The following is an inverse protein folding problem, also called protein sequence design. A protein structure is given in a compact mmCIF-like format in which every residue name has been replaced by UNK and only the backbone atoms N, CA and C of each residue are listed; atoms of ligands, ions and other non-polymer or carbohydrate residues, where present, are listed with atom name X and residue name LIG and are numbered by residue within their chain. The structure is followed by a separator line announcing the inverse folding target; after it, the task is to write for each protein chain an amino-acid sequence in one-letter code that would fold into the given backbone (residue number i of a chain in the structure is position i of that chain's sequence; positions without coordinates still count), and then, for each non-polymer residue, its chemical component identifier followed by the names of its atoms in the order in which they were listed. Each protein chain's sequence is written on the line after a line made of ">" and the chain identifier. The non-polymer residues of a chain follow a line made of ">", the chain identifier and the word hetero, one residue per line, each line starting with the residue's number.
data_IF_499481556721
#
_entry.id   IF_499481556721
#
_cell.length_a   1.000
_cell.length_b   1.000
_cell.length_c   1.000
_cell.angle_alpha   90.00
_cell.angle_beta   90.00
_cell.angle_gamma   90.00
#
_symmetry.space_group_name_H-M   'P 1'
#
loop_
_entity.id
_entity.type
_entity.pdbx_description
1 polymer ?
#
# COMPACT_ATOMS: atom_id res chain seq x y z
N UNK A 1 -26.05 -20.60 -49.42
CA UNK A 1 -24.94 -19.98 -49.48
C UNK A 1 -23.98 -19.89 -48.10
N UNK A 2 -22.65 -20.90 -48.01
CA UNK A 2 -22.54 -21.22 -46.61
C UNK A 2 -21.57 -20.60 -46.18
N UNK A 3 -21.48 -19.33 -45.06
CA UNK A 3 -20.65 -18.41 -44.57
C UNK A 3 -19.53 -19.47 -44.47
N UNK A 4 -18.52 -18.43 -44.63
CA UNK A 4 -16.88 -19.12 -44.65
C UNK A 4 -16.61 -18.85 -42.72
N UNK A 5 -16.60 -19.69 -41.90
CA UNK A 5 -15.70 -19.26 -40.41
C UNK A 5 -14.13 -19.26 -41.19
N UNK A 6 -14.07 -18.16 -41.11
CA UNK A 6 -12.64 -18.02 -41.24
C UNK A 6 -11.76 -17.98 -39.99
N UNK A 7 -11.20 -19.48 -40.27
CA UNK A 7 -9.96 -19.99 -39.15
C UNK A 7 -9.35 -19.04 -38.90
N UNK A 8 -8.87 -18.42 -37.92
CA UNK A 8 -8.10 -17.88 -37.27
C UNK A 8 -6.80 -18.62 -37.06
N UNK A 9 -5.63 -18.41 -37.35
CA UNK A 9 -4.61 -19.06 -38.04
C UNK A 9 -3.20 -18.25 -37.13
N UNK A 10 -2.25 -18.95 -36.94
CA UNK A 10 -1.14 -18.79 -35.71
C UNK A 10 -0.06 -17.25 -36.60
N UNK A 11 -0.39 -17.07 -37.50
CA UNK A 11 -0.04 -15.77 -38.83
C UNK A 11 -0.59 -14.44 -38.22
N UNK A 12 -2.02 -14.93 -38.21
CA UNK A 12 -3.03 -13.66 -37.54
C UNK A 12 -2.63 -13.35 -36.46
N UNK A 13 -2.79 -14.66 -35.48
CA UNK A 13 -2.13 -14.11 -34.02
C UNK A 13 -0.66 -13.20 -33.95
N UNK A 14 0.16 -14.15 -34.65
CA UNK A 14 1.45 -13.11 -34.17
C UNK A 14 1.22 -11.55 -35.37
N UNK A 15 0.43 -11.30 -36.75
CA UNK A 15 -0.09 -10.17 -36.96
C UNK A 15 -0.56 -9.28 -35.61
N UNK A 16 -1.14 -9.61 -35.30
CA UNK A 16 -1.85 -8.92 -33.91
C UNK A 16 -0.82 -8.81 -32.84
N UNK A 17 -0.07 -9.39 -32.54
CA UNK A 17 0.88 -9.53 -31.66
C UNK A 17 1.42 -8.52 -31.64
N UNK A 18 1.72 -7.89 -33.13
CA UNK A 18 2.84 -6.93 -33.34
C UNK A 18 2.54 -5.46 -32.85
N UNK A 19 1.27 -5.19 -33.27
CA UNK A 19 0.42 -3.98 -32.74
C UNK A 19 0.36 -3.94 -31.20
N UNK A 20 0.15 -5.15 -30.76
CA UNK A 20 -0.11 -4.72 -29.16
C UNK A 20 1.12 -4.52 -28.72
N UNK A 21 2.56 -5.19 -28.73
CA UNK A 21 3.57 -4.63 -28.20
C UNK A 21 4.04 -3.56 -28.13
N UNK A 22 4.41 -2.78 -29.62
CA UNK A 22 4.43 -1.51 -30.05
C UNK A 22 3.62 -0.59 -28.93
N UNK A 23 2.29 -1.17 -29.07
CA UNK A 23 1.23 -0.22 -27.85
C UNK A 23 1.87 -0.28 -26.37
N UNK A 24 2.76 -1.51 -26.12
CA UNK A 24 2.52 -1.62 -25.21
C UNK A 24 4.04 -1.22 -24.69
N UNK A 25 5.06 -0.85 -25.55
CA UNK A 25 6.47 -0.54 -25.44
C UNK A 25 6.10 1.23 -25.34
N UNK A 26 5.09 1.85 -26.08
CA UNK A 26 4.82 3.10 -26.20
C UNK A 26 4.12 3.37 -24.54
N UNK A 27 2.92 2.73 -24.02
CA UNK A 27 3.06 3.08 -22.81
C UNK A 27 4.25 3.01 -21.51
N UNK A 28 4.82 2.16 -22.26
CA UNK A 28 6.64 1.65 -21.27
C UNK A 28 7.13 3.09 -20.89
N UNK A 29 7.24 3.39 -22.14
CA UNK A 29 7.92 4.62 -22.16
C UNK A 29 7.24 6.21 -21.73
N UNK A 30 5.66 6.41 -21.52
CA UNK A 30 5.00 7.33 -21.14
C UNK A 30 5.20 7.22 -19.49
N UNK A 31 5.03 6.09 -18.94
CA UNK A 31 5.37 5.60 -17.53
C UNK A 31 6.64 5.90 -16.95
N UNK A 32 7.45 5.77 -18.25
CA UNK A 32 9.21 5.93 -17.65
C UNK A 32 9.41 7.62 -17.85
N UNK A 33 9.00 8.45 -18.55
CA UNK A 33 9.31 10.01 -18.60
C UNK A 33 8.18 10.15 -17.55
N UNK A 34 7.27 9.65 -17.55
CA UNK A 34 6.39 10.55 -16.05
C UNK A 34 7.17 10.05 -14.58
N UNK A 35 7.85 9.18 -14.50
CA UNK A 35 8.70 8.70 -13.18
C UNK A 35 9.70 9.58 -13.20
N UNK A 36 10.53 9.91 -14.05
CA UNK A 36 11.71 10.32 -14.43
C UNK A 36 11.59 12.05 -14.02
N UNK A 37 10.23 12.96 -14.48
CA UNK A 37 9.60 13.96 -14.14
C UNK A 37 9.56 13.70 -12.91
N UNK A 38 8.10 12.95 -12.16
CA UNK A 38 7.88 13.10 -10.91
C UNK A 38 9.64 13.37 -9.62
N UNK A 39 10.50 12.12 -10.43
CA UNK A 39 12.07 12.27 -9.63
C UNK A 39 12.68 13.57 -9.89
N UNK A 40 12.94 14.22 -11.12
CA UNK A 40 13.21 15.65 -11.29
C UNK A 40 12.76 16.95 -10.22
N UNK A 41 10.96 16.32 -10.03
CA UNK A 41 10.13 17.71 -9.42
C UNK A 41 10.77 17.64 -7.80
N UNK A 42 10.96 16.33 -7.42
CA UNK A 42 11.37 16.40 -6.06
C UNK A 42 12.92 16.19 -5.94
N UNK A 43 13.67 16.50 -6.63
CA UNK A 43 15.14 16.57 -6.33
C UNK A 43 14.76 17.69 -6.77
N UNK A 44 14.31 18.71 -7.19
CA UNK A 44 14.63 20.14 -7.15
C UNK A 44 13.89 20.88 -6.09
N UNK A 45 12.51 20.10 -5.40
CA UNK A 45 11.97 20.90 -4.49
C UNK A 45 12.87 20.41 -2.99
N UNK A 46 13.21 19.27 -3.12
CA UNK A 46 13.93 18.61 -1.79
C UNK A 46 14.43 19.52 -0.85
N UNK A 47 15.71 20.39 -1.46
CA UNK A 47 16.52 21.28 -0.34
C UNK A 47 15.33 22.69 -0.41
N UNK A 48 14.20 22.95 -1.12
CA UNK A 48 14.18 24.38 -0.53
C UNK A 48 12.98 23.67 1.01
N UNK A 49 12.51 22.41 0.63
CA UNK A 49 11.67 21.65 1.73
C UNK A 49 12.70 21.13 2.97
N UNK A 50 13.82 20.89 2.85
CA UNK A 50 14.82 20.66 3.37
C UNK A 50 15.16 21.51 4.66
N UNK A 51 15.39 23.42 4.01
CA UNK A 51 15.63 24.01 4.37
C UNK A 51 14.54 25.19 5.10
N UNK A 52 13.20 24.59 4.64
CA UNK A 52 12.12 24.98 5.42
C UNK A 52 12.07 24.62 6.67
N UNK A 53 11.87 22.90 6.67
CA UNK A 53 11.99 21.97 7.75
C UNK A 53 13.39 22.11 8.86
N UNK A 54 14.11 22.37 8.50
CA UNK A 54 15.49 22.96 9.15
C UNK A 54 15.55 24.25 10.47
N UNK A 55 14.93 25.70 9.53
CA UNK A 55 14.24 26.42 9.96
C UNK A 55 13.30 26.36 10.71
N UNK A 56 12.11 25.73 10.45
CA UNK A 56 11.15 25.23 11.53
C UNK A 56 11.40 24.59 12.82
N UNK A 57 12.37 23.26 12.84
CA UNK A 57 12.96 22.73 13.58
C UNK A 57 13.81 23.81 15.11
N UNK A 58 14.65 24.82 14.11
CA UNK A 58 15.40 25.32 15.23
C UNK A 58 14.26 26.23 15.98
N UNK A 59 13.15 26.81 15.00
CA UNK A 59 12.30 27.97 15.68
C UNK A 59 11.12 26.72 17.31
N UNK A 60 10.72 26.21 16.63
CA UNK A 60 10.23 25.04 17.87
C UNK A 60 11.19 24.63 18.60
N UNK A 61 12.55 24.18 18.87
CA UNK A 61 13.36 24.31 19.59
C UNK A 61 13.55 25.54 20.56
N UNK A 62 13.81 26.71 19.67
CA UNK A 62 13.66 28.21 20.63
C UNK A 62 12.49 28.04 21.14
N UNK A 63 11.08 27.98 20.91
CA UNK A 63 9.87 27.88 21.40
C UNK A 63 9.95 27.09 22.79
N UNK A 64 10.60 25.79 22.23
CA UNK A 64 10.57 25.16 23.69
C UNK A 64 11.43 24.93 24.77
N UNK A 65 12.70 25.72 24.25
CA UNK A 65 13.39 26.37 25.41
C UNK A 65 12.65 27.33 26.51
N UNK A 66 11.85 28.28 25.84
CA UNK A 66 11.33 29.39 26.53
C UNK A 66 10.35 28.54 27.49
N UNK A 67 9.37 27.99 27.09
CA UNK A 67 8.62 27.24 27.39
C UNK A 67 8.97 26.64 28.84
N UNK A 68 9.91 25.77 28.38
CA UNK A 68 10.72 24.84 29.68
C UNK A 68 11.57 26.18 30.61
N UNK A 69 12.12 27.23 30.26
CA UNK A 69 12.74 28.10 30.74
C UNK A 69 11.65 28.99 31.88
N UNK A 70 10.24 29.04 31.73
CA UNK A 70 9.56 29.44 32.45
C UNK A 70 8.28 28.71 32.87
N UNK A 71 8.49 27.79 33.49
CA UNK A 71 7.11 26.24 34.03
C UNK A 71 6.04 27.31 34.56
N UNK A 72 6.07 28.16 35.70
CA UNK A 72 5.41 29.14 35.75
C UNK A 72 4.25 29.72 35.74
N UNK A 73 4.84 29.72 34.11
CA UNK A 73 3.57 30.70 32.98
C UNK A 73 2.31 29.73 32.89
N UNK A 74 2.69 28.22 32.74
CA UNK A 74 1.54 27.44 32.82
C UNK A 74 1.30 26.15 34.12
N UNK A 75 1.13 27.25 34.83
CA UNK A 75 0.51 26.13 35.93
C UNK A 75 -0.85 26.00 35.70
N UNK A 76 -1.80 27.27 35.24
CA UNK A 76 -2.94 27.32 35.30
C UNK A 76 -3.26 28.78 34.61
N UNK A 77 -3.97 28.66 33.65
CA UNK A 77 -4.06 27.21 32.43
C UNK A 77 -2.52 26.35 32.25
N UNK A 78 -2.59 24.84 32.14
CA UNK A 78 -1.45 24.14 31.69
C UNK A 78 -0.93 24.14 30.15
N UNK A 79 -2.16 24.73 28.91
CA UNK A 79 -1.60 24.93 28.39
C UNK A 79 -2.60 26.31 27.37
N UNK A 80 -1.82 27.07 26.44
CA UNK A 80 -2.02 27.94 25.84
C UNK A 80 -2.29 27.87 24.74
N UNK A 81 -2.53 28.64 23.63
CA UNK A 81 -2.54 28.61 22.27
C UNK A 81 -2.34 30.47 21.61
N UNK A 82 -1.47 30.44 21.10
CA UNK A 82 -0.80 31.84 20.48
C UNK A 82 -0.34 31.13 19.14
N UNK A 83 -1.74 32.16 18.29
CA UNK A 83 -1.28 32.36 17.01
C UNK A 83 -1.76 30.68 16.47
N UNK A 84 -2.57 30.06 16.32
CA UNK A 84 -2.99 28.91 16.36
C UNK A 84 -1.80 27.49 16.79
N UNK A 85 -0.74 27.72 17.81
CA UNK A 85 0.12 26.74 18.04
C UNK A 85 0.04 26.79 19.62
N UNK A 86 -0.57 25.55 20.27
CA UNK A 86 -0.82 25.56 21.41
C UNK A 86 0.74 25.03 22.09
N UNK A 87 1.20 25.62 23.12
CA UNK A 87 2.31 25.28 24.23
C UNK A 87 1.77 25.63 25.51
N UNK A 88 2.71 24.68 26.14
CA UNK A 88 2.41 24.37 27.83
C UNK A 88 2.77 23.02 28.34
N UNK A 89 2.53 22.59 29.14
CA UNK A 89 2.88 21.11 29.52
C UNK A 89 1.73 20.49 29.49
N UNK A 90 1.84 19.58 29.18
CA UNK A 90 0.68 18.39 29.34
C UNK A 90 1.32 17.32 29.86
N UNK A 91 0.16 15.77 30.48
CA UNK A 91 0.88 14.97 31.08
C UNK A 91 1.16 14.19 30.01
N UNK A 92 2.39 13.01 30.44
CA UNK A 92 2.82 12.38 29.42
C UNK A 92 1.94 11.27 29.43
N UNK A 93 1.69 10.56 27.72
CA UNK A 93 0.73 9.92 27.59
C UNK A 93 2.09 8.67 28.66
N UNK A 94 1.70 7.83 29.33
CA UNK A 94 2.80 7.26 29.53
C UNK A 94 2.75 5.95 28.94
N UNK A 95 3.65 5.48 28.57
CA UNK A 95 4.59 4.89 27.40
C UNK A 95 4.57 3.39 28.37
N UNK A 96 4.08 2.26 27.60
CA UNK A 96 4.35 1.14 28.37
C UNK A 96 5.57 0.37 27.47
N UNK A 97 6.63 0.52 27.94
CA UNK A 97 8.00 -0.12 27.61
C UNK A 97 7.83 -1.45 27.87
N UNK A 98 8.03 -2.52 26.82
CA UNK A 98 8.82 -3.52 27.14
C UNK A 98 10.27 -4.15 26.20
N UNK A 99 11.08 -5.10 27.24
CA UNK A 99 12.10 -5.58 26.23
C UNK A 99 11.77 -6.49 25.36
N UNK A 100 11.12 -7.08 25.51
CA UNK A 100 10.44 -8.34 24.56
C UNK A 100 9.33 -8.57 24.81
N UNK A 101 8.48 -8.71 23.60
CA UNK A 101 7.09 -8.60 23.20
C UNK A 101 6.13 -10.22 23.38
N UNK A 102 7.32 -10.94 22.81
CA UNK A 102 7.15 -12.72 23.03
C UNK A 102 6.79 -13.02 24.16
N UNK A 103 7.76 -12.26 25.39
CA UNK A 103 8.11 -12.57 26.99
C UNK A 103 6.45 -11.97 27.61
N UNK A 104 5.90 -11.23 27.14
CA UNK A 104 5.31 -10.30 27.40
C UNK A 104 3.89 -11.05 27.33
N UNK A 105 3.90 -10.99 26.09
CA UNK A 105 2.18 -12.41 25.50
C UNK A 105 2.27 -13.50 26.47
N UNK A 106 3.62 -14.02 26.91
CA UNK A 106 3.71 -15.53 27.62
C UNK A 106 2.92 -15.45 29.01
N UNK A 107 3.57 -13.98 29.34
CA UNK A 107 3.11 -13.78 31.07
C UNK A 107 1.86 -13.31 30.83
N UNK A 108 1.66 -12.51 30.06
CA UNK A 108 -0.01 -11.92 29.77
C UNK A 108 -0.68 -13.30 29.89
N UNK A 109 -0.83 -14.16 28.77
CA UNK A 109 -0.94 -15.70 29.50
C UNK A 109 -1.11 -16.51 30.50
N UNK A 110 -0.20 -16.26 31.22
CA UNK A 110 0.06 -17.17 32.28
C UNK A 110 -0.63 -16.73 33.70
N UNK A 111 -0.64 -15.29 33.56
CA UNK A 111 -1.01 -14.23 34.67
C UNK A 111 -1.83 -13.08 35.17
N UNK A 112 -2.75 -12.96 33.53
CA UNK A 112 -3.38 -12.53 32.97
C UNK A 112 -4.74 -12.93 31.98
N UNK A 113 -4.84 -14.52 31.87
CA UNK A 113 -5.42 -14.84 31.25
C UNK A 113 -6.85 -14.91 30.84
N UNK A 114 -7.25 -14.27 31.86
CA UNK A 114 -8.93 -13.56 31.11
C UNK A 114 -9.20 -12.28 31.20
N UNK A 115 -7.38 -11.88 30.85
CA UNK A 115 -7.32 -10.29 29.53
C UNK A 115 -6.46 -10.39 28.79
N UNK A 116 -6.34 -11.88 28.49
CA UNK A 116 -5.65 -12.36 27.27
C UNK A 116 -6.05 -11.61 26.33
N UNK A 117 -7.38 -11.55 25.88
CA UNK A 117 -8.46 -11.58 24.63
C UNK A 117 -8.33 -9.66 24.55
N UNK A 118 -7.90 -9.06 25.05
CA UNK A 118 -7.82 -7.72 25.11
C UNK A 118 -6.76 -6.98 25.10
N UNK A 119 -5.68 -7.70 25.46
CA UNK A 119 -3.87 -7.66 26.04
C UNK A 119 -3.48 -8.01 24.41
N UNK A 120 -4.03 -8.91 24.21
CA UNK A 120 -3.23 -9.31 23.04
C UNK A 120 -4.01 -9.54 21.59
N UNK A 121 -3.27 -8.97 20.59
CA UNK A 121 -3.67 -8.99 19.43
C UNK A 121 -3.37 -10.08 18.48
N UNK A 122 -4.70 -10.70 18.23
CA UNK A 122 -4.42 -11.77 17.23
C UNK A 122 -5.01 -11.52 15.93
N UNK A 123 -3.96 -11.94 15.09
CA UNK A 123 -4.64 -11.37 13.46
C UNK A 123 -4.41 -13.01 13.08
N UNK A 124 -5.77 -13.60 12.59
CA UNK A 124 -6.33 -14.91 11.74
C UNK A 124 -6.37 -14.28 9.97
N UNK A 125 -5.33 -14.44 9.29
CA UNK A 125 -5.51 -14.77 8.06
C UNK A 125 -6.11 -15.64 7.12
N UNK A 126 -7.05 -15.59 5.82
CA UNK A 126 -6.89 -17.19 5.09
C UNK A 126 -5.75 -17.16 4.72
N UNK A 127 -4.77 -18.42 4.21
CA UNK A 127 -3.68 -18.22 3.32
C UNK A 127 -4.15 -19.14 2.21
N UNK A 128 -4.53 -18.05 1.46
CA UNK A 128 -5.15 -18.59 0.10
C UNK A 128 -4.10 -19.36 -1.06
N UNK A 129 -2.50 -19.87 -0.66
CA UNK A 129 -2.16 -21.02 -1.04
C UNK A 129 -2.30 -22.15 -0.49
N UNK A 130 -2.72 -22.17 1.28
CA UNK A 130 -3.21 -23.32 1.47
C UNK A 130 -4.55 -23.80 1.20
N UNK A 131 -5.07 -22.68 1.43
CA UNK A 131 -6.83 -22.64 0.44
C UNK A 131 -6.60 -23.42 -0.79
N UNK A 132 -5.68 -23.31 -1.68
CA UNK A 132 -5.68 -23.54 -3.07
C UNK A 132 -5.51 -25.16 -3.17
N UNK A 133 -4.99 -25.81 -2.18
CA UNK A 133 -5.12 -27.17 -2.19
C UNK A 133 -6.03 -27.98 -1.53
N UNK A 134 -7.20 -27.45 -1.31
CA UNK A 134 -8.81 -27.69 -0.71
C UNK A 134 -8.89 -28.36 -1.74
N UNK A 135 -10.03 -29.40 -1.75
CA UNK A 135 -10.43 -30.11 -2.78
C UNK A 135 -12.27 -28.71 -2.71
N UNK A 136 -12.57 -29.14 -4.05
CA UNK A 136 -13.58 -28.01 -4.62
C UNK A 136 -15.35 -28.13 -3.29
N UNK A 137 -15.36 -29.50 -2.66
CA UNK A 137 -16.24 -29.69 -1.65
C UNK A 137 -15.89 -28.97 -0.32
N UNK A 138 -14.34 -28.55 -0.21
CA UNK A 138 -13.77 -28.54 1.00
C UNK A 138 -14.32 -26.85 1.18
N UNK A 139 -13.79 -26.26 -0.56
CA UNK A 139 -13.84 -25.18 -0.68
C UNK A 139 -15.39 -24.00 -0.50
N UNK A 140 -16.39 -24.75 -1.13
CA UNK A 140 -17.53 -24.42 -0.91
C UNK A 140 -18.22 -24.55 0.44
N UNK A 141 -18.28 -25.68 1.37
CA UNK A 141 -18.28 -25.08 2.86
C UNK A 141 -17.55 -24.05 3.39
N UNK A 142 -16.41 -23.62 3.30
CA UNK A 142 -15.44 -22.13 3.84
C UNK A 142 -15.94 -21.10 3.04
N UNK A 143 -17.03 -21.56 2.16
CA UNK A 143 -17.51 -20.02 1.73
C UNK A 143 -16.71 -19.81 0.05
N UNK A 144 -15.48 -20.00 -0.24
CA UNK A 144 -14.83 -20.20 -0.96
C UNK A 144 -15.31 -20.41 -2.61
N UNK A 145 -15.52 -19.54 -3.20
CA UNK A 145 -15.79 -19.78 -5.05
C UNK A 145 -14.67 -20.07 -5.71
N UNK A 146 -15.04 -21.35 -6.17
CA UNK A 146 -13.51 -21.59 -7.15
C UNK A 146 -13.86 -21.19 -8.71
N UNK A 147 -13.05 -19.74 -9.05
CA UNK A 147 -13.21 -19.15 -10.37
C UNK A 147 -12.75 -20.32 -11.67
N UNK A 148 -13.37 -20.43 -12.62
CA UNK A 148 -13.09 -21.28 -13.32
C UNK A 148 -11.57 -21.88 -13.58
N UNK A 149 -11.64 -23.65 -13.70
CA UNK A 149 -10.02 -24.01 -14.22
C UNK A 149 -10.27 -24.47 -15.20
N UNK A 150 -10.35 -23.42 -16.05
CA UNK A 150 -10.50 -24.12 -17.62
C UNK A 150 -9.02 -23.62 -18.77
N UNK A 151 -8.85 -23.67 -19.42
CA UNK A 151 -7.95 -23.11 -20.28
C UNK A 151 -8.25 -21.92 -20.39
N UNK A 152 -7.03 -20.67 -19.82
CA UNK A 152 -6.91 -19.46 -20.04
C UNK A 152 -6.43 -19.06 -21.12
N UNK A 153 -6.40 -17.74 -22.06
CA UNK A 153 -5.86 -17.48 -22.78
C UNK A 153 -4.85 -15.96 -22.39
N UNK A 154 -3.64 -16.67 -22.24
CA UNK A 154 -2.47 -16.04 -21.35
C UNK A 154 -1.70 -14.95 -22.42
N UNK A 155 -1.44 -13.44 -22.44
CA UNK A 155 -0.97 -12.52 -23.27
C UNK A 155 -0.20 -11.83 -22.11
N UNK A 156 1.10 -11.93 -22.38
CA UNK A 156 2.38 -11.18 -21.07
C UNK A 156 3.54 -11.33 -22.11
N UNK A 157 4.42 -10.03 -21.48
CA UNK A 157 5.35 -9.98 -22.18
C UNK A 157 6.45 -10.74 -21.60
N UNK A 158 7.98 -10.77 -22.03
CA UNK A 158 8.61 -11.59 -21.97
C UNK A 158 9.87 -10.85 -20.89
N UNK A 159 9.76 -9.64 -20.52
CA UNK A 159 11.44 -8.80 -20.41
C UNK A 159 10.58 -7.21 -19.98
N UNK A 160 10.64 -6.92 -18.62
CA UNK A 160 11.36 -5.61 -17.93
C UNK A 160 10.56 -5.87 -16.17
N UNK A 161 11.26 -4.66 -15.22
CA UNK A 161 10.68 -4.04 -14.43
C UNK A 161 9.92 -3.52 -14.34
N UNK A 162 9.17 -2.52 -15.81
CA UNK A 162 8.53 -1.72 -15.74
C UNK A 162 7.25 -2.63 -16.08
N UNK A 163 7.29 -3.46 -16.78
CA UNK A 163 6.15 -4.59 -17.14
C UNK A 163 5.14 -4.76 -15.53
N UNK A 164 5.82 -4.96 -14.53
CA UNK A 164 4.56 -4.86 -13.23
C UNK A 164 4.03 -3.68 -13.63
N UNK A 165 4.32 -2.31 -13.54
CA UNK A 165 3.42 -1.57 -13.36
C UNK A 165 2.07 -1.13 -14.78
N UNK A 166 3.13 -1.45 -15.81
CA UNK A 166 2.48 -1.53 -17.00
C UNK A 166 1.12 -2.78 -16.96
N UNK A 167 1.36 -3.99 -16.36
CA UNK A 167 0.56 -5.04 -15.93
C UNK A 167 -0.67 -4.78 -15.64
N UNK A 168 -0.16 -4.03 -14.17
CA UNK A 168 -1.02 -3.58 -12.98
C UNK A 168 -2.00 -2.37 -13.91
N UNK A 169 -1.69 -1.50 -14.76
CA UNK A 169 -2.37 -0.77 -15.61
C UNK A 169 -3.29 -1.31 -16.49
N UNK A 170 -2.85 -2.15 -17.44
CA UNK A 170 -3.61 -2.94 -18.08
C UNK A 170 -4.49 -3.65 -17.56
N UNK A 171 -4.24 -4.65 -16.32
CA UNK A 171 -5.35 -5.66 -15.74
C UNK A 171 -6.34 -4.74 -15.57
N UNK A 172 -6.01 -3.46 -14.90
CA UNK A 172 -7.28 -2.50 -14.86
C UNK A 172 -8.13 -2.59 -15.55
N UNK A 173 -7.74 -2.16 -16.59
CA UNK A 173 -8.38 -1.31 -18.24
C UNK A 173 -9.15 -2.35 -18.88
N UNK A 174 -8.58 -4.10 -18.53
CA UNK A 174 -9.37 -4.89 -19.19
C UNK A 174 -10.65 -5.16 -18.14
N UNK A 175 -10.03 -5.43 -16.84
CA UNK A 175 -11.53 -5.30 -15.85
C UNK A 175 -13.01 -4.84 -16.27
N UNK A 176 -12.30 -3.41 -16.43
CA UNK A 176 -13.56 -2.39 -16.69
C UNK A 176 -13.93 -2.26 -18.00
N UNK A 177 -13.16 -3.10 -19.17
CA UNK A 177 -14.44 -3.27 -20.09
C UNK A 177 -14.85 -4.07 -20.04
N UNK A 178 -14.07 -5.69 -19.77
CA UNK A 178 -15.36 -7.06 -19.75
C UNK A 178 -16.50 -6.36 -18.75
N UNK A 179 -16.24 -5.71 -17.61
CA UNK A 179 -17.45 -5.41 -16.86
C UNK A 179 -18.32 -4.30 -17.36
N UNK A 180 -18.49 -3.78 -18.73
CA UNK A 180 -19.36 -2.93 -19.18
C UNK A 180 -19.88 -3.70 -20.47
N UNK A 181 -19.86 -5.03 -20.67
CA UNK A 181 -20.33 -6.01 -21.34
C UNK A 181 -21.24 -6.91 -20.86
N UNK A 182 -21.93 -7.06 -19.51
CA UNK A 182 -22.94 -7.29 -19.18
C UNK A 182 -23.63 -6.03 -18.37
#
# INVERSE_FOLDING_TARGET
>A
MTTLEATVNLADIERAAKPYAESREGLGMCLTNLNEEIAEVKKRHMPYIKRALNRTAEKHSQLQALVQAAPELFVKPRTVIFHGIKVGYQKGKGGIGFDSAERVVELIQKYLADQADVLIKTTKKPVKKALAQLEVAQLKKIGCTVLATGDAVFIGAVDSEVDKMVDALLGNAVQEAEEQED
#
